data_IF_018055898823
#
_entry.id   IF_018055898823
#
_cell.length_a   1.000
_cell.length_b   1.000
_cell.length_c   1.000
_cell.angle_alpha   90.00
_cell.angle_beta   90.00
_cell.angle_gamma   90.00
#
_symmetry.space_group_name_H-M   'P 1'
#
loop_
_entity.id
_entity.type
_entity.pdbx_description
1 polymer ?
#
# COMPACT_ATOMS: atom_id res chain seq x y z
N UNK A 1 28.30 -13.97 -7.93
CA UNK A 1 27.87 -12.67 -7.77
C UNK A 1 26.24 -12.18 -8.40
N UNK A 2 25.42 -13.26 -7.69
CA UNK A 2 23.72 -13.38 -8.18
C UNK A 2 23.40 -12.00 -8.50
N UNK A 3 23.19 -11.16 -9.30
CA UNK A 3 22.53 -9.98 -9.65
C UNK A 3 20.85 -9.83 -9.41
N UNK A 4 20.52 -9.93 -8.18
CA UNK A 4 19.01 -9.84 -7.66
C UNK A 4 18.52 -9.23 -8.40
N UNK A 5 17.29 -9.42 -9.29
CA UNK A 5 16.56 -9.01 -9.95
C UNK A 5 15.13 -8.29 -9.36
N UNK A 6 15.35 -6.92 -9.43
CA UNK A 6 14.02 -5.86 -8.88
C UNK A 6 12.94 -5.25 -9.59
N UNK A 7 11.86 -5.39 -9.23
CA UNK A 7 11.21 -5.01 -10.00
C UNK A 7 10.47 -3.98 -9.17
N UNK A 8 9.50 -3.49 -10.42
CA UNK A 8 8.46 -2.18 -9.85
C UNK A 8 7.55 -2.66 -9.58
N UNK A 9 6.31 -1.98 -8.67
CA UNK A 9 5.50 -2.56 -8.15
C UNK A 9 4.28 -2.18 -9.37
N UNK A 10 3.28 -2.59 -9.70
CA UNK A 10 2.58 -2.59 -10.67
C UNK A 10 0.85 -2.28 -9.62
N UNK A 11 0.83 -3.35 -8.80
CA UNK A 11 -0.43 -3.54 -7.80
C UNK A 11 0.32 -3.83 -5.89
N UNK A 12 -0.35 -3.64 -5.39
CA UNK A 12 0.09 -3.48 -3.85
C UNK A 12 -0.85 -5.49 -3.94
N UNK A 13 0.20 -6.14 -3.14
CA UNK A 13 -0.54 -7.28 -2.94
C UNK A 13 -0.98 -7.71 -1.43
N UNK A 14 -1.24 -6.85 -0.53
CA UNK A 14 -1.98 -6.95 0.62
C UNK A 14 -2.41 -5.83 0.93
N UNK A 15 -3.31 -5.28 1.71
CA UNK A 15 -4.14 -3.86 2.11
C UNK A 15 -4.44 -3.90 3.42
N UNK A 16 -4.14 -3.66 4.66
CA UNK A 16 -4.70 -3.09 6.21
C UNK A 16 -5.84 -1.98 5.82
N UNK A 17 -6.72 -2.45 5.31
CA UNK A 17 -8.01 -1.53 5.68
C UNK A 17 -8.84 -0.51 6.91
N UNK A 18 -8.51 -1.45 8.27
CA UNK A 18 -8.63 -1.18 8.93
C UNK A 18 -8.93 -2.17 10.51
N UNK A 19 -9.48 -1.38 11.54
CA UNK A 19 -10.66 -0.55 11.81
C UNK A 19 -9.46 0.31 12.21
N UNK A 20 -9.79 1.84 11.89
CA UNK A 20 -9.45 3.06 12.80
C UNK A 20 -9.16 2.37 14.50
N UNK A 21 -8.48 2.79 14.86
CA UNK A 21 -7.82 2.41 16.44
C UNK A 21 -8.08 0.95 16.84
N UNK A 22 -8.17 0.18 15.93
CA UNK A 22 -7.94 -1.37 16.18
C UNK A 22 -6.26 -1.92 16.34
N UNK A 23 -5.67 -1.21 16.20
CA UNK A 23 -4.02 -1.14 16.57
C UNK A 23 -3.79 -1.18 14.74
N UNK A 24 -4.03 -0.60 13.90
CA UNK A 24 -3.30 -0.55 12.47
C UNK A 24 -1.75 -0.07 12.55
N UNK A 25 -1.93 0.77 13.22
CA UNK A 25 -0.29 1.60 13.55
C UNK A 25 0.40 0.39 14.12
N UNK A 26 0.27 -0.43 14.76
CA UNK A 26 1.62 -1.66 15.89
C UNK A 26 1.01 -2.80 14.34
N UNK A 27 0.39 -3.06 14.03
CA UNK A 27 0.52 -4.05 12.91
C UNK A 27 1.25 -3.29 11.95
N UNK A 28 0.87 -2.13 11.15
CA UNK A 28 2.23 -1.77 10.36
C UNK A 28 3.55 -1.55 10.72
N UNK A 29 3.79 -1.23 12.08
CA UNK A 29 5.01 -1.17 12.67
C UNK A 29 5.96 -2.80 12.66
N UNK A 30 5.35 -4.00 13.13
CA UNK A 30 5.82 -5.12 12.95
C UNK A 30 5.89 -5.55 11.18
N UNK A 31 5.10 -5.37 10.71
CA UNK A 31 5.09 -5.66 9.30
C UNK A 31 6.27 -5.06 8.34
N UNK A 32 6.36 -3.87 8.85
CA UNK A 32 7.71 -3.37 8.27
C UNK A 32 8.98 -3.43 8.70
N UNK A 33 9.19 -4.70 9.51
CA UNK A 33 10.30 -4.97 10.16
C UNK A 33 10.82 -6.43 9.56
N UNK A 34 9.47 -6.97 8.74
CA UNK A 34 9.66 -8.15 8.19
C UNK A 34 10.75 -7.89 6.90
N UNK A 35 11.55 -8.68 6.65
CA UNK A 35 12.71 -8.47 5.23
C UNK A 35 12.15 -8.38 4.01
N UNK A 36 10.77 -9.46 3.81
CA UNK A 36 10.27 -9.84 2.82
C UNK A 36 8.98 -8.94 2.67
N UNK A 37 8.68 -8.03 3.54
CA UNK A 37 7.53 -7.00 3.43
C UNK A 37 8.10 -5.57 3.17
N UNK A 38 7.52 -5.09 2.10
CA UNK A 38 7.51 -3.56 2.28
C UNK A 38 6.52 -3.08 2.52
N UNK A 39 6.21 -1.96 3.22
CA UNK A 39 4.86 -0.93 3.62
C UNK A 39 5.59 0.33 2.29
N UNK A 40 4.76 1.10 1.99
CA UNK A 40 5.34 2.76 1.51
C UNK A 40 5.92 3.44 2.56
N UNK A 41 6.45 4.44 2.39
CA UNK A 41 7.22 5.32 2.76
C UNK A 41 6.68 6.87 3.31
N UNK A 42 5.45 6.59 3.48
CA UNK A 42 4.02 7.18 4.20
C UNK A 42 3.18 6.12 4.75
N UNK A 43 3.24 6.59 6.22
CA UNK A 43 1.90 6.03 6.68
C UNK A 43 0.64 6.91 6.09
N UNK A 44 -0.66 5.85 6.01
CA UNK A 44 -2.29 6.33 5.36
C UNK A 44 -2.01 7.23 4.00
N UNK A 45 -1.87 6.37 2.78
CA UNK A 45 -1.47 7.05 1.55
C UNK A 45 -2.96 7.56 1.48
N UNK A 46 -4.00 7.30 1.65
CA UNK A 46 -5.64 8.02 1.08
C UNK A 46 -5.32 8.05 -0.07
N UNK A 47 -5.12 6.96 -1.03
CA UNK A 47 -5.37 6.82 -2.16
C UNK A 47 -6.69 6.34 -3.10
N UNK A 48 -7.16 5.33 -2.07
CA UNK A 48 -8.54 5.02 -2.45
C UNK A 48 -9.71 5.62 -1.91
N UNK A 49 -9.37 6.13 -0.89
CA UNK A 49 -10.66 7.25 -0.15
C UNK A 49 -10.66 8.65 -0.91
N UNK A 50 -9.65 9.27 -1.77
CA UNK A 50 -9.83 10.01 -2.23
C UNK A 50 -10.42 10.15 -3.37
N UNK A 51 -11.82 10.70 -3.99
CA UNK A 51 -12.49 11.05 -4.66
C UNK A 51 -11.73 11.90 -5.81
N UNK A 52 -10.71 12.93 -5.71
CA UNK A 52 -10.63 13.44 -6.44
C UNK A 52 -9.51 12.55 -7.30
N UNK A 53 -8.97 11.56 -6.84
CA UNK A 53 -7.87 10.35 -7.67
C UNK A 53 -8.41 9.95 -8.89
N UNK A 54 -10.12 9.92 -8.30
CA UNK A 54 -10.83 8.87 -9.22
C UNK A 54 -11.98 9.84 -10.16
N UNK A 55 -12.14 10.90 -10.46
CA UNK A 55 -12.58 11.54 -10.89
C UNK A 55 -12.74 11.23 -12.50
N UNK A 56 -11.39 10.77 -13.00
CA UNK A 56 -10.93 10.73 -14.02
C UNK A 56 -9.83 9.89 -14.48
N UNK A 57 -9.31 9.36 -15.23
CA UNK A 57 -8.26 8.75 -15.53
C UNK A 57 -7.44 8.77 -14.20
N UNK A 58 -7.48 7.17 -13.28
CA UNK A 58 -6.66 6.82 -12.55
C UNK A 58 -5.31 6.94 -12.30
N UNK A 59 -4.66 8.09 -12.14
CA UNK A 59 -2.96 7.42 -11.99
C UNK A 59 -2.14 7.14 -10.77
N UNK A 60 -1.97 5.65 -11.13
CA UNK A 60 -1.60 4.59 -10.01
C UNK A 60 -0.17 5.09 -9.72
N UNK A 61 0.82 5.90 -10.70
CA UNK A 61 2.19 6.36 -10.28
C UNK A 61 1.59 7.02 -8.98
N UNK A 62 0.76 7.78 -8.21
CA UNK A 62 0.76 8.63 -7.60
C UNK A 62 0.81 8.08 -6.49
N UNK A 63 0.34 6.53 -6.17
CA UNK A 63 0.59 5.50 -5.31
C UNK A 63 2.65 4.96 -5.41
N UNK A 64 1.99 3.88 -6.90
CA UNK A 64 3.49 3.24 -6.61
C UNK A 64 4.77 4.01 -6.43
N UNK A 65 4.98 5.22 -6.92
CA UNK A 65 5.96 6.09 -6.26
C UNK A 65 6.89 6.05 -4.78
N UNK A 66 5.50 5.79 -4.02
CA UNK A 66 5.80 5.50 -2.78
C UNK A 66 6.75 4.19 -1.92
N UNK A 67 7.07 3.37 -3.00
CA UNK A 67 7.52 2.09 -2.70
C UNK A 67 9.07 1.85 -3.86
N UNK A 68 9.98 1.25 -2.99
CA UNK A 68 11.45 1.58 -3.96
C UNK A 68 10.91 -0.27 -4.82
N UNK A 69 12.21 -0.20 -6.03
CA UNK A 69 12.46 -1.54 -6.61
C UNK A 69 12.35 -2.40 -5.41
N UNK A 70 11.89 -4.02 -5.68
CA UNK A 70 11.47 -4.74 -4.84
C UNK A 70 11.80 -6.40 -5.22
N UNK A 71 12.68 -6.96 -4.26
CA UNK A 71 13.03 -8.40 -4.72
C UNK A 71 12.27 -8.96 -5.32
N UNK A 72 12.33 -9.57 -5.83
CA UNK A 72 10.51 -10.98 -7.03
C UNK A 72 9.91 -11.54 -5.52
N UNK A 73 10.24 -11.57 -4.52
CA UNK A 73 10.23 -12.53 -3.51
C UNK A 73 9.31 -11.48 -2.25
N UNK A 74 9.72 -10.52 -2.51
CA UNK A 74 9.14 -9.23 -1.29
C UNK A 74 7.53 -8.74 -1.56
N UNK A 75 7.19 -8.35 -1.03
CA UNK A 75 5.64 -8.15 -0.99
C UNK A 75 5.74 -6.75 -0.60
N UNK A 76 4.37 -6.50 -1.43
CA UNK A 76 4.38 -4.35 -0.81
C UNK A 76 3.02 -4.74 -0.34
N UNK A 77 2.51 -3.52 0.87
CA UNK A 77 1.33 -3.23 0.59
C UNK A 77 1.13 -1.90 1.58
N UNK A 78 -0.19 -1.84 1.72
CA UNK A 78 -1.31 -0.32 2.08
C UNK A 78 -1.31 -0.78 3.30
N UNK A 79 -1.40 0.87 4.40
CA UNK A 79 -1.85 0.76 5.36
C UNK A 79 -3.00 1.95 5.53
N UNK A 80 -4.17 1.98 5.19
CA UNK A 80 -5.03 2.82 5.53
C UNK A 80 -6.82 2.65 6.28
N UNK A 81 -6.64 2.88 7.68
CA UNK A 81 -7.55 2.80 7.86
C UNK A 81 -8.77 2.72 7.91
N UNK A 82 -9.10 3.95 7.01
CA UNK A 82 -10.52 4.70 6.44
C UNK A 82 -10.81 3.44 5.79
N UNK A 83 -9.93 2.88 4.93
CA UNK A 83 -10.36 2.07 3.44
C UNK A 83 -11.57 1.05 4.00
N UNK A 84 -12.08 0.55 5.09
CA UNK A 84 -13.19 0.13 5.82
C UNK A 84 -14.12 0.73 5.76
N UNK A 85 -14.63 1.62 5.80
CA UNK A 85 -15.66 2.69 5.91
C UNK A 85 -15.97 3.34 4.92
N UNK A 86 -15.01 3.93 3.77
CA UNK A 86 -15.34 4.80 2.72
C UNK A 86 -15.82 4.25 1.59
N UNK A 87 -16.69 3.65 1.48
CA UNK A 87 -17.53 2.97 0.71
C UNK A 87 -17.28 2.82 -0.31
N UNK A 88 -16.51 3.93 -1.60
CA UNK A 88 -15.90 3.33 -2.89
C UNK A 88 -14.58 2.63 -2.67
N UNK A 89 -13.90 2.81 -1.55
CA UNK A 89 -12.78 2.18 -1.44
C UNK A 89 -12.82 0.64 -1.77
N UNK A 90 -13.22 -0.10 -1.33
CA UNK A 90 -13.52 -1.51 -1.80
C UNK A 90 -13.47 -1.78 -3.18
N UNK A 91 -14.16 -0.68 -3.76
CA UNK A 91 -14.34 -1.34 -5.22
C UNK A 91 -13.52 -0.65 -6.24
N UNK A 92 -12.38 0.41 -5.67
CA UNK A 92 -11.01 1.17 -5.99
C UNK A 92 -9.73 0.17 -5.75
N UNK A 93 -10.34 -0.81 -5.19
CA UNK A 93 -8.53 -1.82 -4.51
C UNK A 93 -8.68 -3.07 -5.45
#
# INVERSE_FOLDING_TARGET
MFRSRRRKIERLDFILAGAQKSGTTALHYFLSKHPDITIGDQQEMHFFDNDAAFVSHVDYEQLHKHYPLLAPSTIAGDCTPSYMYYEPAAERI
#
